data_IF_340908201093
#
_entry.id   IF_340908201093
#
_cell.length_a   1.000
_cell.length_b   1.000
_cell.length_c   1.000
_cell.angle_alpha   90.00
_cell.angle_beta   90.00
_cell.angle_gamma   90.00
#
_symmetry.space_group_name_H-M   'P 1'
#
loop_
_entity.id
_entity.type
_entity.pdbx_description
1 polymer ?
#
# COMPACT_ATOMS: atom_id res chain seq x y z
N UNK A 1 7.29 0.37 24.82
CA UNK A 1 8.34 0.16 23.60
C UNK A 1 7.97 1.80 22.75
N UNK A 2 8.60 2.55 22.46
CA UNK A 2 8.55 3.78 21.62
C UNK A 2 7.65 2.99 19.81
N UNK A 3 6.73 3.30 19.62
CA UNK A 3 6.06 2.98 18.36
C UNK A 3 7.41 3.73 17.62
N UNK A 4 7.69 3.14 16.58
CA UNK A 4 8.70 3.21 15.52
C UNK A 4 7.69 3.65 14.36
N UNK A 5 7.93 4.91 14.87
CA UNK A 5 6.82 5.33 13.14
C UNK A 5 8.04 5.36 12.46
N UNK A 6 7.51 4.71 10.95
CA UNK A 6 7.75 5.00 9.60
C UNK A 6 7.62 5.98 8.69
N UNK A 7 8.25 6.92 8.44
CA UNK A 7 7.97 7.93 8.04
C UNK A 7 7.85 7.48 6.30
N UNK A 8 6.75 8.15 5.93
CA UNK A 8 5.86 8.47 4.54
C UNK A 8 7.11 7.62 3.84
N UNK A 9 8.57 8.45 3.74
CA UNK A 9 9.46 8.89 2.78
C UNK A 9 9.96 7.35 2.59
N UNK A 10 9.81 6.69 3.82
CA UNK A 10 10.57 5.27 3.98
C UNK A 10 9.50 4.00 3.20
N UNK A 11 7.94 4.83 3.11
CA UNK A 11 7.14 3.67 2.50
C UNK A 11 7.12 3.98 0.88
N UNK A 12 6.71 5.05 0.30
CA UNK A 12 6.74 5.30 -0.76
C UNK A 12 7.86 4.54 -1.75
N UNK A 13 7.49 4.56 -2.90
CA UNK A 13 8.39 3.34 -3.38
C UNK A 13 8.31 2.51 -3.06
N UNK A 14 8.34 1.86 -2.12
CA UNK A 14 8.06 0.14 -1.99
C UNK A 14 7.12 -0.55 -2.67
N UNK A 15 8.01 -1.81 -3.00
CA UNK A 15 7.00 -3.07 -3.87
C UNK A 15 6.08 -3.45 -2.49
N UNK A 16 4.75 -3.63 -3.08
CA UNK A 16 3.93 -4.33 -2.43
C UNK A 16 3.34 -5.85 -3.00
N UNK A 17 3.72 -6.56 -2.21
CA UNK A 17 4.05 -8.04 -2.26
C UNK A 17 2.42 -8.50 -1.37
N UNK A 18 2.09 -9.83 -1.96
CA UNK A 18 0.85 -10.91 -0.99
C UNK A 18 1.84 -11.38 -0.42
N UNK A 19 1.49 -12.14 0.58
CA UNK A 19 1.95 -12.95 1.64
C UNK A 19 2.92 -14.60 1.22
N UNK A 20 2.17 -14.28 -0.30
CA UNK A 20 2.70 -15.54 -1.32
C UNK A 20 3.75 -14.79 -2.50
N UNK A 21 4.04 -13.53 -1.78
CA UNK A 21 4.98 -13.30 -2.86
C UNK A 21 4.52 -12.40 -3.84
N UNK A 22 2.90 -12.59 -4.27
CA UNK A 22 3.10 -12.41 -5.76
C UNK A 22 3.22 -10.59 -5.54
N UNK A 23 3.32 -10.20 -6.30
CA UNK A 23 3.89 -8.76 -6.75
C UNK A 23 2.61 -7.79 -7.10
N UNK A 24 1.99 -7.04 -6.19
CA UNK A 24 0.84 -6.15 -6.55
C UNK A 24 1.20 -4.86 -7.51
N UNK A 25 1.91 -4.53 -6.69
CA UNK A 25 2.83 -2.96 -7.81
C UNK A 25 3.29 -2.18 -6.82
N UNK A 26 3.57 -0.57 -7.08
CA UNK A 26 4.68 0.19 -5.86
C UNK A 26 3.44 1.28 -5.64
N UNK A 27 4.03 1.12 -4.00
CA UNK A 27 3.14 2.43 -2.99
C UNK A 27 3.49 3.82 -4.14
N UNK A 28 2.40 4.45 -4.16
CA UNK A 28 2.54 5.99 -4.28
C UNK A 28 2.34 6.78 -3.61
N UNK A 29 1.33 6.20 -2.65
CA UNK A 29 1.17 7.18 -1.67
C UNK A 29 0.16 6.69 -0.50
N UNK A 30 0.26 7.75 0.64
CA UNK A 30 -0.94 7.43 2.05
C UNK A 30 -2.25 7.68 1.82
N UNK A 31 -3.59 7.50 2.20
CA UNK A 31 -4.47 8.05 2.10
C UNK A 31 -4.94 8.35 3.82
N UNK A 32 -4.98 9.70 4.23
CA UNK A 32 -5.16 9.32 5.97
C UNK A 32 -6.95 10.64 6.05
N UNK A 33 -7.60 10.39 7.25
CA UNK A 33 -8.68 10.93 7.74
C UNK A 33 -8.01 12.24 8.42
N UNK A 34 -8.12 13.31 7.56
CA UNK A 34 -7.20 14.75 8.15
C UNK A 34 -7.68 14.92 9.56
N UNK A 35 -8.56 14.92 10.41
CA UNK A 35 -9.14 15.17 11.66
C UNK A 35 -8.16 14.24 12.72
N UNK A 36 -8.37 13.11 12.09
CA UNK A 36 -7.64 11.94 12.83
C UNK A 36 -6.20 11.74 13.10
N UNK A 37 -6.02 11.48 11.72
CA UNK A 37 -4.93 11.22 11.28
C UNK A 37 -4.56 9.75 11.18
N UNK A 38 -6.31 9.08 10.57
CA UNK A 38 -6.18 7.84 10.57
C UNK A 38 -5.49 7.20 9.23
N UNK A 39 -4.54 6.25 9.53
CA UNK A 39 -4.33 5.84 7.45
C UNK A 39 -5.26 4.91 6.98
N UNK A 40 -5.98 5.28 5.94
CA UNK A 40 -6.77 4.71 5.47
C UNK A 40 -6.24 3.55 4.29
N UNK A 41 -5.38 3.85 3.57
CA UNK A 41 -5.24 3.44 2.45
C UNK A 41 -3.66 3.15 1.50
N UNK A 42 -3.15 2.49 1.35
CA UNK A 42 -2.03 2.79 0.16
C UNK A 42 -2.62 3.03 -1.09
N UNK A 43 -2.36 3.62 -1.64
CA UNK A 43 -2.76 3.98 -3.50
C UNK A 43 -1.24 3.79 -3.92
N UNK A 44 -1.66 2.54 -4.91
CA UNK A 44 -0.57 1.33 -5.55
C UNK A 44 -0.60 1.61 -6.68
N UNK A 45 0.58 2.33 -7.46
CA UNK A 45 0.59 2.17 -9.12
C UNK A 45 1.49 1.47 -9.94
N UNK A 46 1.09 1.38 -11.09
CA UNK A 46 1.66 0.11 -11.42
C UNK A 46 1.28 -1.59 -11.73
N UNK A 47 0.04 -1.42 -11.36
CA UNK A 47 -0.48 -2.66 -11.36
C UNK A 47 -0.01 -3.54 -12.18
N UNK A 48 0.21 -4.63 -11.53
CA UNK A 48 0.78 -5.93 -12.25
C UNK A 48 -0.06 -6.38 -12.82
N UNK A 49 0.10 -7.21 -13.89
CA UNK A 49 -1.11 -8.64 -14.25
C UNK A 49 -1.84 -9.26 -13.69
N UNK A 50 -1.52 -9.67 -12.15
CA UNK A 50 -1.74 -10.31 -11.23
C UNK A 50 -2.95 -9.70 -10.88
N UNK A 51 -2.17 -7.81 -10.06
CA UNK A 51 -3.25 -6.73 -9.68
C UNK A 51 -4.55 -6.81 -10.33
N UNK A 52 -4.29 -6.84 -11.64
CA UNK A 52 -5.43 -6.16 -12.58
C UNK A 52 -6.55 -7.32 -12.94
N UNK A 53 -6.27 -8.83 -12.10
CA UNK A 53 -7.04 -9.89 -12.24
C UNK A 53 -7.50 -9.82 -10.73
N UNK A 54 -7.21 -9.28 -10.05
CA UNK A 54 -7.91 -8.97 -8.38
C UNK A 54 -8.79 -7.72 -8.28
N UNK A 55 -10.03 -7.72 -8.40
CA UNK A 55 -11.28 -7.26 -8.23
C UNK A 55 -10.82 -5.94 -7.33
N UNK A 56 -9.63 -5.21 -7.37
CA UNK A 56 -9.48 -4.29 -6.32
C UNK A 56 -10.11 -2.78 -7.09
N UNK A 57 -10.65 -2.11 -5.72
CA UNK A 57 -11.21 -0.94 -6.19
C UNK A 57 -9.86 -0.02 -6.96
N UNK A 58 -9.97 0.81 -7.83
CA UNK A 58 -9.40 1.69 -8.47
C UNK A 58 -9.85 2.98 -8.46
N UNK A 59 -9.01 4.36 -8.09
CA UNK A 59 -8.92 5.78 -7.83
C UNK A 59 -9.55 5.81 -9.72
N UNK A 60 -9.63 7.43 -9.78
CA UNK A 60 -9.49 8.38 -10.77
C UNK A 60 -8.39 8.12 -11.42
N UNK A 61 -7.34 8.10 -10.52
CA UNK A 61 -5.75 8.52 -11.55
C UNK A 61 -5.35 6.76 -11.58
N UNK A 62 -6.07 5.65 -11.45
CA UNK A 62 -5.52 4.46 -12.20
C UNK A 62 -4.98 4.05 -11.23
N UNK A 63 -4.90 4.09 -10.05
CA UNK A 63 -4.44 3.31 -8.65
C UNK A 63 -5.16 2.03 -8.07
N UNK A 64 -4.50 0.92 -7.77
CA UNK A 64 -5.09 -0.05 -7.24
C UNK A 64 -5.05 0.80 -5.76
N UNK A 65 -6.25 0.53 -4.95
CA UNK A 65 -6.92 0.70 -3.51
C UNK A 65 -6.31 -0.53 -2.55
N UNK A 66 -5.52 -0.29 -1.68
CA UNK A 66 -5.40 -1.25 -1.05
C UNK A 66 -5.69 -0.48 0.73
N UNK A 67 -6.75 -1.10 1.50
CA UNK A 67 -6.83 -1.19 3.07
C UNK A 67 -5.68 -0.99 3.88
N UNK A 68 -5.68 0.06 4.54
CA UNK A 68 -4.05 0.09 5.22
C UNK A 68 -4.06 -1.29 6.40
N UNK A 69 -5.54 -1.31 7.28
CA UNK A 69 -5.59 -2.57 7.86
C UNK A 69 -4.98 -4.03 7.38
N UNK A 70 -5.13 -4.34 6.32
CA UNK A 70 -4.68 -5.39 5.04
C UNK A 70 -2.92 -5.21 5.30
N UNK A 71 -2.77 -4.49 5.59
CA UNK A 71 -1.36 -4.63 6.06
C UNK A 71 -0.49 -5.43 6.97
N UNK A 72 0.12 -6.66 6.43
CA UNK A 72 0.58 -7.44 7.56
C UNK A 72 2.19 -7.03 7.98
N UNK A 73 2.82 -6.33 7.96
CA UNK A 73 4.66 -5.96 7.97
C UNK A 73 4.74 -4.82 6.56
N UNK A 74 5.59 -3.88 6.65
CA UNK A 74 6.18 -3.02 5.71
C UNK A 74 8.00 -3.45 6.28
N UNK A 75 8.71 -4.00 5.25
CA UNK A 75 10.36 -4.62 5.43
C UNK A 75 10.48 -4.96 4.09
N UNK A 76 11.40 -5.78 4.02
CA UNK A 76 12.15 -6.46 3.07
C UNK A 76 11.20 -8.01 3.33
N UNK A 77 11.37 -8.46 1.66
CA UNK A 77 10.65 -9.63 1.66
C UNK A 77 11.33 -10.59 1.74
N UNK A 78 11.66 -11.44 2.62
CA UNK A 78 12.21 -12.86 2.88
C UNK A 78 11.65 -14.26 2.74
#
# INVERSE_FOLDING_TARGET
MPIEKKPLRDVVGRLVVTKEGKRLGVVKDISFETRTGELIQLLVKDPTAYTKGLSLETNQDRESIIPYNSIIAIGDFE
#
